data_IF_211417402782
#
_entry.id   IF_211417402782
#
_cell.length_a   1.000
_cell.length_b   1.000
_cell.length_c   1.000
_cell.angle_alpha   90.00
_cell.angle_beta   90.00
_cell.angle_gamma   90.00
#
_symmetry.space_group_name_H-M   'P 1'
#
loop_
_entity.id
_entity.type
_entity.pdbx_description
1 polymer ?
#
# COMPACT_ATOMS: atom_id res chain seq x y z
N UNK A 1 -5.58 14.14 4.03
CA UNK A 1 -5.13 12.24 4.63
C UNK A 1 -4.24 12.73 5.89
N UNK A 2 -3.69 13.23 6.32
CA UNK A 2 -2.51 13.45 7.35
C UNK A 2 -3.32 13.72 8.61
N UNK A 3 -4.52 14.60 8.82
CA UNK A 3 -4.87 15.13 9.83
C UNK A 3 -5.55 13.66 10.20
N UNK A 4 -5.85 12.98 9.20
CA UNK A 4 -6.80 11.57 10.37
C UNK A 4 -5.69 10.46 11.12
N UNK A 5 -4.87 10.43 10.19
CA UNK A 5 -3.78 8.90 10.61
C UNK A 5 -2.97 10.05 11.79
N UNK A 6 -2.34 11.11 11.56
CA UNK A 6 -1.65 11.27 12.85
C UNK A 6 -2.57 11.59 13.87
N UNK A 7 -3.80 12.45 14.13
CA UNK A 7 -4.38 13.04 15.13
C UNK A 7 -5.65 11.92 15.53
N UNK A 8 -6.23 10.75 14.86
CA UNK A 8 -7.17 10.28 15.20
C UNK A 8 -6.51 8.56 15.48
N UNK A 9 -5.28 8.33 14.77
CA UNK A 9 -5.05 6.67 14.59
C UNK A 9 -3.58 6.97 15.40
N UNK A 10 -2.69 8.42 15.39
CA UNK A 10 -1.74 8.29 16.24
C UNK A 10 -0.45 7.58 15.07
N UNK A 11 -1.12 7.52 13.74
CA UNK A 11 -0.05 7.23 12.72
C UNK A 11 0.58 8.43 11.74
N UNK A 12 2.09 8.06 11.74
CA UNK A 12 3.09 9.28 11.14
C UNK A 12 2.87 9.20 9.35
N UNK A 13 1.31 8.81 9.34
CA UNK A 13 1.37 8.24 7.60
C UNK A 13 1.18 9.68 6.98
N UNK A 14 1.76 9.81 6.16
CA UNK A 14 1.47 11.34 4.86
C UNK A 14 1.24 10.84 3.40
N UNK A 15 0.29 11.13 3.23
CA UNK A 15 0.16 11.34 1.36
C UNK A 15 1.14 11.75 1.00
N UNK A 16 1.61 11.39 0.19
CA UNK A 16 2.87 11.53 -1.14
C UNK A 16 2.84 11.47 -2.53
N UNK A 17 3.23 10.62 -3.02
CA UNK A 17 3.02 10.58 -4.38
C UNK A 17 1.67 10.18 -5.25
N UNK A 18 1.01 10.66 -6.45
CA UNK A 18 0.11 10.39 -7.61
C UNK A 18 0.79 9.45 -8.79
N UNK A 19 0.85 8.52 -9.05
CA UNK A 19 1.19 8.00 -9.91
C UNK A 19 0.93 6.45 -10.60
N UNK A 20 1.28 5.68 -11.38
CA UNK A 20 1.25 4.31 -11.58
C UNK A 20 2.94 4.05 -11.46
N UNK A 21 2.90 2.70 -10.57
CA UNK A 21 4.03 2.07 -10.44
C UNK A 21 3.96 0.79 -10.31
N UNK A 22 5.11 -0.13 -10.58
CA UNK A 22 4.85 -1.71 -9.82
C UNK A 22 5.34 -1.84 -8.65
N UNK A 23 4.72 -2.55 -7.93
CA UNK A 23 5.16 -2.50 -6.18
C UNK A 23 4.75 -4.20 -6.32
N UNK A 24 5.91 -4.41 -5.16
CA UNK A 24 6.12 -6.03 -4.71
C UNK A 24 5.28 -5.76 -3.34
N UNK A 25 4.38 -7.18 -3.25
CA UNK A 25 3.96 -8.09 -1.64
C UNK A 25 5.37 -7.84 -1.00
N UNK A 26 4.73 -7.80 0.29
CA UNK A 26 6.14 -7.78 1.58
C UNK A 26 5.25 -8.81 2.46
N UNK A 27 5.99 -10.11 1.82
CA UNK A 27 5.27 -11.46 2.80
C UNK A 27 5.21 -11.46 4.26
N UNK A 28 6.26 -11.08 4.99
CA UNK A 28 6.10 -10.72 6.30
C UNK A 28 5.16 -9.99 6.74
N UNK A 29 4.77 -8.98 5.87
CA UNK A 29 3.60 -7.96 6.42
C UNK A 29 2.09 -8.70 6.63
N UNK A 30 2.02 -9.88 5.77
CA UNK A 30 0.90 -10.08 5.53
C UNK A 30 0.52 -11.61 6.73
N UNK A 31 0.96 -11.59 7.62
CA UNK A 31 1.02 -12.22 8.43
C UNK A 31 -0.21 -12.35 9.73
N UNK A 32 -0.62 -10.98 9.48
CA UNK A 32 -1.92 -10.95 10.67
C UNK A 32 -3.06 -11.25 9.97
N UNK A 33 -3.14 -11.16 8.32
CA UNK A 33 -4.02 -11.91 7.71
C UNK A 33 -4.59 -12.59 7.90
N UNK A 34 -5.77 -13.60 7.20
CA UNK A 34 -6.07 -14.52 7.45
C UNK A 34 -5.30 -15.51 6.05
N UNK A 35 -4.87 -16.82 6.52
CA UNK A 35 -3.94 -17.55 5.39
C UNK A 35 -4.67 -17.56 4.11
N UNK A 36 -5.76 -17.57 4.21
CA UNK A 36 -6.98 -17.72 2.96
C UNK A 36 -6.94 -16.41 2.23
N UNK A 37 -7.25 -15.31 3.10
CA UNK A 37 -7.17 -13.92 2.57
C UNK A 37 -5.59 -13.69 1.94
N UNK A 38 -4.27 -13.59 2.79
CA UNK A 38 -3.25 -13.88 2.21
C UNK A 38 -2.91 -14.40 1.04
N UNK A 39 -3.35 -16.01 0.68
CA UNK A 39 -3.36 -16.11 -0.11
C UNK A 39 -3.51 -15.85 -1.41
N UNK A 40 -4.40 -15.01 -1.73
CA UNK A 40 -5.29 -14.53 -2.56
C UNK A 40 -4.21 -13.22 -3.37
N UNK A 41 -3.32 -12.67 -2.53
CA UNK A 41 -3.05 -11.17 -2.87
C UNK A 41 -1.88 -11.99 -3.88
N UNK A 42 -1.70 -10.78 -4.70
CA UNK A 42 -0.73 -10.54 -6.00
C UNK A 42 0.54 -10.38 -5.24
N UNK A 43 1.74 -11.46 -5.77
CA UNK A 43 3.03 -11.40 -5.65
C UNK A 43 3.49 -9.48 -6.12
N UNK A 44 2.84 -9.39 -6.93
CA UNK A 44 3.55 -8.09 -7.35
C UNK A 44 2.22 -7.28 -8.58
N UNK A 45 1.95 -6.19 -8.71
CA UNK A 45 0.84 -5.27 -8.84
C UNK A 45 1.67 -3.84 -9.12
N UNK A 46 1.25 -3.82 -10.57
CA UNK A 46 1.30 -2.39 -11.11
C UNK A 46 -0.39 -1.28 -11.04
N UNK A 47 -0.38 -0.49 -10.18
CA UNK A 47 -1.75 0.41 -9.58
C UNK A 47 -1.28 1.42 -9.80
N UNK A 48 -2.77 2.34 -10.24
CA UNK A 48 -2.69 3.88 -10.36
C UNK A 48 -3.26 4.43 -8.91
N UNK A 49 -2.40 4.96 -8.19
CA UNK A 49 -2.78 5.41 -6.97
C UNK A 49 -1.99 6.55 -6.07
N UNK A 50 -2.24 7.13 -5.02
CA UNK A 50 -2.05 7.88 -4.26
C UNK A 50 -0.45 6.89 -3.28
N UNK A 51 0.43 7.28 -2.62
CA UNK A 51 1.24 6.29 -2.00
C UNK A 51 1.44 7.06 -0.38
N UNK A 52 1.70 6.65 0.51
CA UNK A 52 1.91 6.71 1.49
C UNK A 52 3.14 6.69 1.76
N UNK A 53 4.11 8.23 2.95
CA UNK A 53 5.26 7.92 3.24
C UNK A 53 5.05 7.91 5.15
N UNK A 54 6.08 7.30 5.52
CA UNK A 54 6.06 7.41 7.22
C UNK A 54 5.89 5.91 7.46
N UNK A 55 5.21 5.00 6.55
CA UNK A 55 4.68 3.95 6.88
C UNK A 55 6.19 2.92 7.43
N UNK A 56 5.61 2.72 8.70
CA UNK A 56 7.16 1.81 9.28
C UNK A 56 7.48 0.37 8.52
N UNK A 57 7.93 -0.22 8.25
CA UNK A 57 8.62 -1.41 7.02
C UNK A 57 7.59 -2.54 7.11
N UNK A 58 7.07 -3.28 8.35
CA UNK A 58 6.33 -3.84 8.85
C UNK A 58 5.07 -3.94 8.90
N UNK A 59 4.73 -2.37 8.42
CA UNK A 59 2.96 -2.18 8.31
C UNK A 59 3.01 -1.88 6.53
N UNK A 60 4.12 -1.70 5.64
CA UNK A 60 3.95 -1.76 4.26
C UNK A 60 3.73 -2.92 3.67
N UNK A 61 2.12 -3.25 3.27
CA UNK A 61 1.78 -4.59 2.43
C UNK A 61 2.80 -4.52 0.73
N UNK A 62 3.04 -4.00 0.62
CA UNK A 62 3.38 -3.30 -0.77
C UNK A 62 4.40 -2.51 -0.58
N UNK A 63 5.92 -2.75 -1.66
CA UNK A 63 6.60 -1.74 -1.76
C UNK A 63 7.12 -1.66 -3.05
N UNK A 64 7.44 -0.69 -3.74
CA UNK A 64 8.76 -0.18 -5.08
C UNK A 64 9.40 -1.39 -5.19
N UNK A 65 9.75 -1.95 -5.69
CA UNK A 65 11.32 -2.56 -6.76
C UNK A 65 12.28 -1.59 -6.58
N UNK A 66 13.26 -2.15 -6.87
CA UNK A 66 14.40 -0.75 -6.99
C UNK A 66 14.36 -0.52 -8.59
N UNK A 67 13.80 -1.11 -9.62
CA UNK A 67 13.95 -0.79 -10.74
C UNK A 67 12.53 -0.23 -11.20
N UNK A 68 11.57 0.15 -9.95
CA UNK A 68 10.30 0.54 -10.33
C UNK A 68 9.95 2.09 -10.29
N UNK A 69 9.36 2.56 -11.62
CA UNK A 69 9.26 3.91 -11.91
C UNK A 69 8.06 4.06 -12.76
N UNK A 70 7.55 5.47 -12.68
CA UNK A 70 6.13 6.19 -12.67
C UNK A 70 5.94 5.66 -14.54
N UNK A 71 4.78 4.62 -14.14
CA UNK A 71 4.18 4.49 -15.52
C UNK A 71 3.12 5.65 -16.44
N UNK A 72 3.54 5.61 -17.46
CA UNK A 72 2.54 7.15 -17.88
C UNK A 72 2.66 7.43 -19.55
N UNK A 73 1.72 7.79 -20.46
CA UNK A 73 1.99 7.75 -21.50
C UNK A 73 2.19 9.24 -21.41
N UNK A 74 2.48 9.76 -20.93
CA UNK A 74 2.91 11.61 -20.70
C UNK A 74 4.17 11.73 -20.29
N UNK A 75 3.68 11.53 -19.00
CA UNK A 75 5.36 11.53 -17.68
C UNK A 75 6.49 10.40 -18.41
N UNK A 76 7.67 10.73 -17.89
CA UNK A 76 8.76 10.26 -18.75
C UNK A 76 8.66 8.86 -17.56
N UNK A 77 9.42 7.57 -17.39
CA UNK A 77 9.92 6.87 -16.43
C UNK A 77 10.93 7.05 -15.57
N UNK A 78 10.32 8.29 -14.84
CA UNK A 78 11.39 8.35 -13.64
C UNK A 78 11.46 7.31 -12.25
N UNK A 79 12.30 7.24 -11.51
CA UNK A 79 12.54 6.26 -10.61
C UNK A 79 11.86 6.87 -9.70
N UNK A 80 10.80 5.69 -8.42
CA UNK A 80 10.27 6.42 -7.71
C UNK A 80 10.72 6.33 -6.39
N UNK A 81 10.63 7.26 -5.36
CA UNK A 81 10.69 6.86 -3.76
C UNK A 81 10.24 5.07 -3.26
N UNK A 82 12.03 5.04 -2.85
CA UNK A 82 12.12 3.63 -2.22
C UNK A 82 11.05 3.29 -1.25
N UNK A 83 10.81 4.86 -0.42
CA UNK A 83 10.36 4.59 1.29
C UNK A 83 8.19 4.71 0.94
N UNK A 84 7.59 5.11 -0.32
CA UNK A 84 6.56 4.97 -0.09
C UNK A 84 5.87 3.69 -0.33
N UNK A 85 4.72 3.36 -0.22
CA UNK A 85 4.01 2.32 -0.39
C UNK A 85 2.18 2.91 -1.06
N UNK A 86 1.70 1.99 -1.51
CA UNK A 86 0.53 2.19 -2.10
C UNK A 86 -0.66 1.61 -1.02
N UNK A 87 -0.36 0.94 -0.39
CA UNK A 87 -1.13 -0.12 0.20
C UNK A 87 -0.14 -0.42 2.05
N UNK A 88 -1.08 0.01 3.21
CA UNK A 88 -0.40 -0.19 4.27
C UNK A 88 -1.52 -0.72 5.41
N UNK A 89 -0.71 -1.25 6.55
CA UNK A 89 -1.88 -2.22 7.48
C UNK A 89 -1.12 -1.99 8.77
N UNK A 90 -1.96 -1.54 9.83
CA UNK A 90 -0.98 -1.33 11.21
C UNK A 90 -2.26 -0.99 12.35
N UNK A 91 -1.06 -1.74 13.47
CA UNK A 91 -1.94 -1.71 14.67
C UNK A 91 -2.47 -0.56 15.10
N UNK A 92 -3.63 -0.18 15.51
CA UNK A 92 -3.73 1.38 16.04
C UNK A 92 -5.19 0.73 17.43
N UNK A 93 -4.71 1.05 18.82
CA UNK A 93 -5.24 0.50 19.94
C UNK A 93 -5.29 -1.24 19.73
N UNK A 94 -6.59 -1.51 20.16
CA UNK A 94 -7.35 -2.95 19.84
C UNK A 94 -7.19 -3.20 18.54
N UNK A 95 -7.05 -2.45 17.44
CA UNK A 95 -7.42 -2.76 16.03
C UNK A 95 -6.27 -2.52 15.12
N UNK A 96 -7.02 -2.42 13.83
CA UNK A 96 -5.98 -2.18 12.60
C UNK A 96 -6.54 -1.17 12.01
N UNK A 97 -5.83 -0.49 11.10
CA UNK A 97 -6.18 0.94 10.40
C UNK A 97 -5.02 0.42 8.62
N UNK A 98 -6.54 0.28 7.89
CA UNK A 98 -5.94 -0.17 6.26
C UNK A 98 -5.87 1.07 5.38
N UNK A 99 -5.12 0.92 5.08
CA UNK A 99 -4.92 1.93 3.60
C UNK A 99 -4.40 1.27 2.30
N UNK A 100 -5.56 1.46 1.06
CA UNK A 100 -5.57 1.28 -0.15
C UNK A 100 -5.58 2.65 -0.68
N UNK A 101 -4.57 2.97 -1.23
CA UNK A 101 -4.17 4.51 -2.21
C UNK A 101 -4.65 3.77 -3.65
N UNK A 102 -5.64 2.81 -4.25
CA UNK A 102 -5.55 3.20 -5.42
C UNK A 102 -6.90 4.02 -5.97
N UNK A 103 -6.84 4.01 -7.00
CA UNK A 103 -7.93 5.41 -7.71
C UNK A 103 -8.79 4.27 -9.25
N UNK A 104 -8.21 3.56 -9.40
CA UNK A 104 -8.74 2.81 -10.33
C UNK A 104 -9.89 1.71 -10.18
N UNK A 105 -9.83 1.14 -9.26
CA UNK A 105 -10.34 0.06 -8.73
C UNK A 105 -9.88 -1.07 -9.59
N UNK A 106 -8.61 -0.84 -9.29
CA UNK A 106 -7.48 -2.41 -9.60
C UNK A 106 -7.81 -3.29 -9.06
N UNK A 107 -8.00 -4.81 -9.67
CA UNK A 107 -8.30 -6.30 -9.12
C UNK A 107 -7.33 -6.06 -7.80
N UNK A 108 -6.18 -5.83 -7.66
CA UNK A 108 -4.70 -5.91 -6.58
C UNK A 108 -5.81 -5.11 -5.30
N UNK A 109 -5.83 -3.79 -5.59
CA UNK A 109 -6.36 -2.88 -4.38
C UNK A 109 -7.54 -3.61 -3.97
N UNK A 110 -8.75 -4.08 -4.47
CA UNK A 110 -9.86 -4.73 -4.40
C UNK A 110 -9.26 -5.87 -3.80
N UNK A 111 -8.84 -7.00 -3.82
CA UNK A 111 -8.57 -8.35 -2.96
C UNK A 111 -7.47 -7.87 -1.88
N UNK A 112 -6.84 -6.76 -1.57
CA UNK A 112 -6.14 -6.52 -0.48
C UNK A 112 -7.03 -5.75 0.55
N UNK A 113 -8.09 -4.89 0.36
CA UNK A 113 -9.24 -4.28 0.96
C UNK A 113 -10.50 -5.75 1.69
N UNK A 114 -10.64 -6.69 0.70
CA UNK A 114 -11.03 -7.38 1.09
C UNK A 114 -10.06 -8.88 2.40
N UNK A 115 -8.98 -8.78 2.12
CA UNK A 115 -8.16 -9.34 2.90
C UNK A 115 -7.86 -8.98 4.35
N UNK A 116 -7.94 -7.44 4.25
CA UNK A 116 -8.21 -6.74 5.20
C UNK A 116 -9.11 -6.56 6.43
N UNK A 117 -10.79 -7.24 5.25
CA UNK A 117 -11.36 -7.55 6.43
C UNK A 117 -12.01 -9.31 6.81
N UNK A 118 -10.84 -9.64 6.44
CA UNK A 118 -10.72 -11.09 6.40
C UNK A 118 -11.70 -12.23 5.79
N UNK A 119 -11.93 -11.54 4.53
CA UNK A 119 -12.62 -12.39 3.41
C UNK A 119 -11.76 -12.64 2.14
#
# INVERSE_FOLDING_TARGET
>A
MERAFSGAFGLPWKGHSYHRSTFVLRPENVRRMSPTAAGQLALECSQKGATLLGVAEKDRLYAPRRDSHVQSFVFAPLPIDQDETPMAWAEVGEGMVGYVGDVNHEEAGEKVLLAMCGL
#
